data_IF_289536692651
#
_entry.id   IF_289536692651
#
_cell.length_a   1.000
_cell.length_b   1.000
_cell.length_c   1.000
_cell.angle_alpha   90.00
_cell.angle_beta   90.00
_cell.angle_gamma   90.00
#
_symmetry.space_group_name_H-M   'P 1'
#
loop_
_entity.id
_entity.type
_entity.pdbx_description
1 polymer ?
#
# COMPACT_ATOMS: atom_id res chain seq x y z
N UNK A 1 16.18 -20.37 -17.96
CA UNK A 1 14.87 -20.82 -18.48
C UNK A 1 14.06 -20.78 -17.17
N UNK A 2 14.56 -22.24 -16.07
CA UNK A 2 13.26 -22.09 -14.96
C UNK A 2 12.97 -20.98 -13.77
N UNK A 3 14.01 -20.44 -13.85
CA UNK A 3 14.40 -19.18 -12.83
C UNK A 3 12.77 -18.39 -13.57
N UNK A 4 12.71 -18.33 -14.38
CA UNK A 4 11.41 -16.72 -14.97
C UNK A 4 10.09 -17.40 -15.30
N UNK A 5 9.98 -18.98 -15.16
CA UNK A 5 8.90 -19.69 -15.03
C UNK A 5 8.60 -19.60 -13.78
N UNK A 6 9.51 -20.06 -13.06
CA UNK A 6 9.15 -19.91 -11.23
C UNK A 6 8.60 -18.39 -10.46
N UNK A 7 9.48 -17.25 -11.33
CA UNK A 7 9.01 -15.78 -10.73
C UNK A 7 7.52 -15.72 -11.64
N UNK A 8 7.29 -16.30 -13.28
CA UNK A 8 5.98 -16.15 -13.46
C UNK A 8 4.98 -16.90 -12.81
N UNK A 9 4.85 -18.12 -12.44
CA UNK A 9 4.55 -18.74 -11.91
C UNK A 9 3.49 -18.45 -10.61
N UNK A 10 5.15 -17.80 -9.68
CA UNK A 10 4.35 -17.13 -8.72
C UNK A 10 3.72 -15.91 -8.29
N UNK A 11 3.90 -15.21 -9.79
CA UNK A 11 3.03 -13.98 -10.01
C UNK A 11 1.57 -14.25 -10.12
N UNK A 12 1.10 -15.19 -11.18
CA UNK A 12 -0.20 -15.76 -11.46
C UNK A 12 -1.03 -16.40 -10.05
N UNK A 13 0.13 -17.26 -9.02
CA UNK A 13 -0.56 -17.68 -8.28
C UNK A 13 -0.96 -16.19 -7.25
N UNK A 14 0.06 -15.81 -6.94
CA UNK A 14 -0.40 -14.24 -6.27
C UNK A 14 -2.11 -13.18 -6.79
N UNK A 15 -1.74 -12.91 -8.35
CA UNK A 15 -2.90 -12.74 -8.97
C UNK A 15 -4.38 -13.02 -8.62
N UNK A 16 -4.18 -14.87 -8.65
CA UNK A 16 -5.25 -15.37 -8.59
C UNK A 16 -5.48 -15.40 -7.23
N UNK A 17 -4.68 -15.83 -5.91
CA UNK A 17 -5.15 -16.09 -4.57
C UNK A 17 -5.39 -14.37 -4.19
N UNK A 18 -5.04 -13.31 -4.62
CA UNK A 18 -5.76 -11.91 -3.95
C UNK A 18 -7.61 -12.00 -4.62
N UNK A 19 -7.54 -12.40 -5.95
CA UNK A 19 -8.92 -12.66 -6.51
C UNK A 19 -9.86 -13.32 -5.44
N UNK A 20 -9.36 -14.49 -5.46
CA UNK A 20 -10.15 -15.87 -4.68
C UNK A 20 -10.39 -15.32 -2.98
N UNK A 21 -9.47 -14.78 -2.48
CA UNK A 21 -9.47 -14.05 -0.96
C UNK A 21 -10.55 -12.63 -1.20
N UNK A 22 -10.54 -11.75 -2.21
CA UNK A 22 -11.90 -10.95 -2.47
C UNK A 22 -12.68 -11.60 -2.12
N UNK A 23 -13.37 -12.60 -3.19
CA UNK A 23 -14.54 -13.13 -2.77
C UNK A 23 -15.03 -14.27 -1.71
N UNK A 24 -13.91 -15.34 -1.45
CA UNK A 24 -14.07 -16.30 -0.53
C UNK A 24 -13.75 -15.68 0.91
N UNK A 25 -13.10 -14.48 0.71
CA UNK A 25 -11.87 -14.19 2.25
C UNK A 25 -11.09 -15.37 2.82
N UNK A 26 -10.94 -15.69 3.82
CA UNK A 26 -10.55 -16.79 4.26
C UNK A 26 -11.04 -18.27 3.83
N UNK A 27 -11.63 -18.64 3.58
CA UNK A 27 -12.42 -19.55 3.13
C UNK A 27 -12.09 -20.66 2.16
N UNK A 28 -11.13 -19.52 1.41
CA UNK A 28 -10.03 -19.82 -0.11
C UNK A 28 -9.10 -20.70 0.23
N UNK A 29 -9.66 -21.89 -0.82
CA UNK A 29 -9.08 -22.97 -0.87
C UNK A 29 -7.98 -23.01 -1.68
N UNK A 30 -6.61 -24.07 -1.48
CA UNK A 30 -5.57 -23.75 -2.23
C UNK A 30 -5.77 -24.21 -3.83
N UNK A 31 -6.91 -25.15 -3.71
CA UNK A 31 -6.80 -26.06 -4.99
C UNK A 31 -7.70 -25.07 -5.90
N UNK A 32 -8.71 -24.02 -5.46
CA UNK A 32 -9.11 -23.22 -6.56
C UNK A 32 -7.78 -22.43 -6.68
N UNK A 33 -7.57 -21.83 -5.76
CA UNK A 33 -5.92 -20.82 -6.39
C UNK A 33 -5.38 -21.00 -7.24
N UNK A 34 -4.96 -22.66 -7.21
CA UNK A 34 -3.82 -23.35 -8.30
C UNK A 34 -4.43 -23.00 -9.96
N UNK A 35 -6.46 -23.77 -9.72
CA UNK A 35 -7.14 -23.96 -10.87
C UNK A 35 -6.91 -22.55 -11.44
N UNK A 36 -7.77 -21.32 -10.79
CA UNK A 36 -6.95 -20.37 -10.99
C UNK A 36 -6.16 -19.19 -11.94
N UNK A 37 -4.86 -19.54 -10.99
CA UNK A 37 -4.16 -19.51 -11.88
C UNK A 37 -3.20 -20.58 -12.81
N UNK A 38 -3.99 -21.15 -13.21
CA UNK A 38 -3.88 -22.13 -14.05
C UNK A 38 -2.32 -23.18 -14.15
N UNK A 39 -2.15 -23.23 -13.13
CA UNK A 39 -1.05 -24.17 -12.65
C UNK A 39 -1.17 -24.88 -11.51
N UNK A 40 -0.61 -26.67 -11.11
CA UNK A 40 -1.20 -27.14 -10.63
C UNK A 40 -0.56 -27.13 -8.60
N UNK A 41 -1.75 -27.79 -7.80
CA UNK A 41 -1.83 -27.53 -6.63
C UNK A 41 -0.74 -27.63 -5.76
N UNK A 42 0.40 -28.51 -6.26
CA UNK A 42 1.85 -28.88 -6.24
C UNK A 42 2.68 -27.72 -6.58
N UNK A 43 2.51 -27.13 -7.53
CA UNK A 43 3.54 -25.88 -7.97
C UNK A 43 3.17 -24.55 -7.09
N UNK A 44 1.77 -24.63 -6.69
CA UNK A 44 1.43 -23.77 -5.34
C UNK A 44 2.17 -24.29 -4.28
N UNK A 45 2.09 -25.59 -3.77
CA UNK A 45 2.76 -25.64 -2.39
C UNK A 45 4.16 -25.36 -2.71
N UNK A 46 4.83 -25.67 -3.86
CA UNK A 46 6.56 -25.65 -3.68
C UNK A 46 6.76 -24.27 -3.38
N UNK A 47 6.19 -23.08 -4.09
CA UNK A 47 6.02 -21.78 -3.51
C UNK A 47 5.63 -21.38 -2.30
N UNK A 48 4.54 -21.42 -1.83
CA UNK A 48 3.94 -21.22 -0.35
C UNK A 48 3.37 -22.68 0.27
N UNK A 49 4.62 -23.07 1.09
CA UNK A 49 4.75 -24.49 1.89
C UNK A 49 2.75 -24.32 2.66
N UNK A 50 2.30 -23.02 2.94
CA UNK A 50 1.17 -23.02 3.90
C UNK A 50 0.51 -21.93 3.47
N UNK A 51 -0.81 -21.87 3.82
CA UNK A 51 -1.79 -21.22 3.39
C UNK A 51 -1.37 -19.50 3.90
N UNK A 52 -0.98 -19.84 4.96
CA UNK A 52 -0.21 -18.37 5.71
C UNK A 52 0.73 -17.88 5.12
N UNK A 53 1.82 -18.68 4.38
CA UNK A 53 2.90 -17.73 3.15
C UNK A 53 2.69 -17.31 2.05
N UNK A 54 1.86 -18.14 2.09
CA UNK A 54 0.85 -17.28 0.45
C UNK A 54 0.01 -16.00 0.82
N UNK A 55 -0.53 -16.01 2.22
CA UNK A 55 -0.96 -14.55 2.65
C UNK A 55 0.10 -13.84 2.67
N UNK A 56 0.77 -14.00 3.65
CA UNK A 56 1.83 -13.25 3.98
C UNK A 56 2.44 -12.44 2.51
N UNK A 57 3.09 -13.68 1.67
CA UNK A 57 3.36 -13.26 0.34
C UNK A 57 2.45 -11.79 -0.42
N UNK A 58 1.14 -12.09 -0.63
CA UNK A 58 -0.32 -11.55 -0.96
C UNK A 58 -0.17 -9.65 -0.37
N UNK A 59 0.26 -9.85 0.71
CA UNK A 59 0.66 -8.59 1.54
C UNK A 59 1.31 -7.99 1.09
N UNK A 60 2.79 -8.90 1.26
CA UNK A 60 3.98 -8.29 0.48
C UNK A 60 3.76 -8.07 -0.92
N UNK A 61 3.71 -8.52 -1.64
CA UNK A 61 3.20 -8.32 -3.10
C UNK A 61 2.25 -6.77 -3.45
N UNK A 62 1.46 -6.54 -2.40
CA UNK A 62 0.79 -5.28 -2.71
C UNK A 62 1.54 -4.36 -2.34
N UNK A 63 2.39 -4.22 -1.17
CA UNK A 63 3.12 -3.13 -0.91
C UNK A 63 4.68 -3.03 -2.00
N UNK A 64 4.58 -3.89 -2.85
CA UNK A 64 5.86 -4.27 -3.63
C UNK A 64 4.71 -3.07 -4.78
N UNK A 65 3.95 -3.50 -4.96
CA UNK A 65 2.67 -2.72 -6.07
C UNK A 65 2.84 -1.20 -5.64
N UNK A 66 2.66 -0.81 -4.49
CA UNK A 66 2.65 0.62 -4.11
C UNK A 66 3.84 1.10 -4.32
N UNK A 67 4.82 0.30 -4.00
CA UNK A 67 6.43 0.92 -4.16
C UNK A 67 6.53 1.30 -5.88
N UNK A 68 6.74 0.65 -6.53
CA UNK A 68 6.66 0.69 -8.15
C UNK A 68 5.61 1.79 -8.13
N UNK A 69 4.44 1.73 -8.06
CA UNK A 69 3.79 2.98 -8.11
C UNK A 69 4.65 4.21 -8.21
N UNK A 70 5.04 4.39 -6.63
CA UNK A 70 5.81 5.35 -6.52
C UNK A 70 7.14 5.55 -6.83
N UNK A 71 7.54 4.71 -7.63
CA UNK A 71 8.77 4.38 -8.80
C UNK A 71 8.37 5.63 -9.95
N UNK A 72 7.29 5.26 -10.33
CA UNK A 72 6.92 5.36 -11.40
C UNK A 72 6.07 6.96 -11.57
N UNK A 73 5.35 7.10 -10.78
CA UNK A 73 5.58 8.66 -9.80
C UNK A 73 6.41 9.83 -9.85
N UNK A 74 7.97 9.30 -9.32
CA UNK A 74 8.46 9.80 -9.34
C UNK A 74 9.19 9.82 -11.03
N UNK A 75 8.98 9.44 -11.74
CA UNK A 75 9.48 9.35 -13.68
C UNK A 75 8.78 10.04 -14.37
N UNK A 76 7.15 9.98 -14.00
CA UNK A 76 6.20 10.45 -14.92
C UNK A 76 6.61 12.08 -14.46
N UNK A 77 6.40 12.74 -15.73
CA UNK A 77 6.39 14.45 -15.72
C UNK A 77 5.57 15.24 -14.53
N UNK A 78 5.14 14.70 -14.00
CA UNK A 78 3.92 15.02 -13.42
C UNK A 78 4.19 15.16 -11.72
N UNK A 79 5.81 15.73 -11.13
CA UNK A 79 6.00 16.18 -10.03
C UNK A 79 5.19 16.85 -8.74
N UNK A 80 4.20 17.63 -9.29
CA UNK A 80 3.79 18.32 -8.77
C UNK A 80 1.86 17.48 -8.16
N UNK A 81 1.54 16.38 -8.88
CA UNK A 81 0.72 15.31 -8.18
C UNK A 81 1.22 13.93 -8.04
N UNK A 82 2.39 13.51 -8.12
CA UNK A 82 2.80 11.95 -7.45
C UNK A 82 2.69 12.04 -6.14
N UNK A 83 3.00 13.09 -5.47
CA UNK A 83 2.96 13.27 -3.63
C UNK A 83 1.50 12.79 -3.75
N UNK A 84 0.52 13.67 -3.88
CA UNK A 84 -0.52 13.45 -3.46
C UNK A 84 -1.53 12.39 -4.52
N UNK A 85 -1.24 11.49 -5.10
CA UNK A 85 -1.67 10.42 -5.53
C UNK A 85 -1.28 9.04 -4.88
N UNK A 86 0.04 9.23 -4.95
CA UNK A 86 0.77 8.04 -3.39
C UNK A 86 0.17 8.03 -2.86
N UNK A 87 -0.26 9.14 -1.72
CA UNK A 87 -1.25 8.93 -0.31
C UNK A 87 -2.33 8.81 -0.89
N UNK A 88 -2.90 9.33 -1.70
CA UNK A 88 -4.44 9.01 -1.86
C UNK A 88 -4.61 7.13 -2.15
N UNK A 89 -3.69 6.51 -2.89
CA UNK A 89 -3.43 5.62 -3.17
C UNK A 89 -3.03 4.50 -2.33
N UNK A 90 -2.50 5.02 -1.11
CA UNK A 90 -2.24 4.56 0.56
C UNK A 90 -3.35 4.15 0.85
N UNK A 91 -3.82 5.52 1.18
CA UNK A 91 -5.17 5.79 2.30
C UNK A 91 -6.53 4.24 1.01
N UNK A 92 -6.13 4.51 -0.11
CA UNK A 92 -7.25 3.66 -0.63
C UNK A 92 -7.09 1.80 -0.58
N UNK A 93 -5.98 1.86 -0.12
CA UNK A 93 -5.37 0.18 -0.17
C UNK A 93 -5.06 0.14 1.43
N UNK A 94 -5.70 0.71 1.62
CA UNK A 94 -5.80 0.67 3.49
C UNK A 94 -7.00 -0.60 3.88
N UNK A 95 -8.09 -0.27 4.06
CA UNK A 95 -9.06 -0.65 4.08
C UNK A 95 -8.93 -2.57 3.68
N UNK A 96 -8.94 -3.00 2.32
CA UNK A 96 -8.00 -3.87 2.15
C UNK A 96 -7.31 -4.32 2.89
N UNK A 97 -5.83 -3.72 2.92
CA UNK A 97 -4.68 -3.93 3.83
C UNK A 97 -5.30 -4.89 5.12
N UNK A 98 -5.98 -3.83 5.86
CA UNK A 98 -6.34 -4.56 6.93
C UNK A 98 -7.57 -5.60 7.34
N UNK A 99 -8.47 -5.96 6.34
CA UNK A 99 -8.72 -6.93 6.29
C UNK A 99 -8.03 -8.67 5.88
N UNK A 100 -7.02 -8.20 5.51
CA UNK A 100 -5.72 -9.39 5.29
C UNK A 100 -5.10 -9.47 6.42
N UNK A 101 -4.66 -8.68 6.90
CA UNK A 101 -3.49 -8.34 8.49
C UNK A 101 -4.89 -9.24 9.32
N UNK A 102 -6.08 -8.90 9.84
CA UNK A 102 -7.11 -9.05 10.48
C UNK A 102 -7.11 -10.71 10.41
N UNK A 103 -7.18 -10.55 9.37
CA UNK A 103 -7.54 -12.66 8.86
C UNK A 103 -6.10 -13.28 8.85
N UNK A 104 -4.52 -12.86 9.23
CA UNK A 104 -3.94 -13.36 9.55
C UNK A 104 -3.48 -13.41 10.60
N UNK A 105 -3.95 -12.23 11.40
CA UNK A 105 -3.56 -12.45 12.85
C UNK A 105 -4.50 -13.48 13.35
N UNK A 106 -5.95 -13.09 13.38
CA UNK A 106 -6.92 -13.89 13.64
C UNK A 106 -6.89 -15.56 13.36
N UNK A 107 -5.64 -15.90 12.65
CA UNK A 107 -5.04 -17.51 12.12
C UNK A 107 -3.84 -17.50 12.82
N UNK A 108 -3.39 -16.50 13.82
CA UNK A 108 -2.00 -16.79 14.90
C UNK A 108 -0.88 -16.36 14.06
N UNK A 109 -0.81 -15.83 13.43
CA UNK A 109 0.04 -15.66 12.13
C UNK A 109 0.74 -13.75 12.20
N UNK A 110 1.77 -13.60 12.82
CA UNK A 110 2.53 -12.38 12.89
C UNK A 110 3.11 -11.76 11.39
N UNK A 111 3.25 -11.37 10.74
CA UNK A 111 3.94 -10.80 9.41
C UNK A 111 4.33 -9.71 9.78
N UNK A 112 4.81 -9.23 10.75
CA UNK A 112 5.51 -7.85 10.90
C UNK A 112 6.65 -8.00 10.79
N UNK A 113 7.61 -9.11 11.05
CA UNK A 113 9.01 -9.13 10.70
C UNK A 113 9.17 -9.07 9.08
N UNK A 114 8.56 -9.67 8.47
CA UNK A 114 8.40 -9.94 7.01
C UNK A 114 8.46 -8.74 6.20
N UNK A 115 7.65 -8.04 6.92
CA UNK A 115 7.27 -6.47 6.29
C UNK A 115 8.58 -5.21 7.15
N UNK A 116 9.02 -5.45 7.83
CA UNK A 116 9.70 -4.59 8.34
C UNK A 116 10.89 -3.58 7.40
N UNK A 117 11.59 -4.37 6.33
CA UNK A 117 12.17 -3.41 5.10
C UNK A 117 11.41 -2.91 4.18
N UNK A 118 9.97 -3.76 4.07
CA UNK A 118 9.09 -3.23 3.25
C UNK A 118 8.68 -1.51 3.96
N UNK A 119 8.31 -1.71 5.34
CA UNK A 119 7.82 -0.40 5.85
C UNK A 119 8.74 0.73 5.74
N UNK A 120 10.20 0.44 5.37
CA UNK A 120 11.20 1.30 5.84
C UNK A 120 11.04 2.02 4.13
N UNK A 121 10.99 0.74 2.83
CA UNK A 121 10.70 1.78 2.07
C UNK A 121 9.90 2.14 1.13
N UNK A 122 8.63 2.05 1.91
CA UNK A 122 7.73 2.52 2.01
C UNK A 122 7.74 3.89 2.50
N UNK A 123 8.61 4.18 3.64
CA UNK A 123 8.94 5.46 4.75
C UNK A 123 9.21 6.12 3.59
N UNK A 124 10.85 6.16 2.92
CA UNK A 124 11.49 6.33 1.78
C UNK A 124 11.41 6.92 0.30
N UNK A 125 9.88 6.02 -0.31
CA UNK A 125 9.48 6.53 -1.11
C UNK A 125 8.36 7.55 -0.90
N UNK A 126 7.96 7.68 -0.03
CA UNK A 126 6.76 8.71 0.53
C UNK A 126 7.73 10.25 0.86
N UNK A 127 8.92 9.95 1.36
CA UNK A 127 9.93 11.21 1.52
C UNK A 127 10.39 11.51 0.55
N UNK A 128 10.94 10.60 -0.32
CA UNK A 128 11.37 11.12 -1.56
C UNK A 128 10.30 11.94 -2.51
N UNK A 129 9.16 11.27 -2.11
CA UNK A 129 7.78 11.72 -2.96
C UNK A 129 7.36 13.40 -2.74
N UNK A 130 7.74 13.55 -1.32
CA UNK A 130 7.23 14.56 -0.76
C UNK A 130 8.55 15.82 -0.90
N UNK A 131 9.81 15.64 -0.69
CA UNK A 131 10.79 16.10 -1.64
C UNK A 131 10.97 16.64 -2.83
N UNK A 132 10.11 15.91 -3.74
CA UNK A 132 9.87 16.18 -4.85
C UNK A 132 8.93 17.16 -5.49
N UNK A 133 7.64 16.95 -4.50
CA UNK A 133 7.02 18.15 -4.65
C UNK A 133 7.03 19.81 -3.89
N UNK A 134 7.83 19.20 -2.73
CA UNK A 134 8.15 20.60 -1.73
C UNK A 134 9.09 21.43 -3.26
N UNK A 135 10.30 20.87 -3.76
CA UNK A 135 10.97 21.43 -5.21
C UNK A 135 10.36 21.77 -5.97
N UNK A 136 8.93 21.30 -6.47
CA UNK A 136 8.35 22.22 -7.21
C UNK A 136 7.26 23.11 -6.57
N UNK A 137 7.37 23.12 -5.41
CA UNK A 137 6.47 24.21 -4.70
C UNK A 137 4.79 23.70 -4.99
N UNK A 138 4.39 22.29 -5.01
CA UNK A 138 3.29 21.78 -4.61
C UNK A 138 3.11 21.33 -3.44
N UNK A 139 3.65 21.12 -2.87
CA UNK A 139 3.87 21.24 -1.25
C UNK A 139 4.25 22.19 -0.28
N UNK A 140 3.92 22.99 0.91
CA UNK A 140 4.43 23.35 1.69
C UNK A 140 5.63 23.21 2.36
N UNK A 141 6.94 24.09 2.55
CA UNK A 141 8.44 23.67 2.83
C UNK A 141 8.15 23.52 4.55
N UNK A 142 7.35 23.76 5.06
CA UNK A 142 7.29 23.88 6.87
C UNK A 142 6.65 22.43 7.00
N UNK A 143 6.52 21.35 6.01
CA UNK A 143 6.10 20.00 6.95
C UNK A 143 7.15 19.07 6.49
N UNK A 144 6.90 18.16 7.63
CA UNK A 144 8.32 17.48 7.20
C UNK A 144 7.44 15.67 7.09
N UNK A 145 8.24 14.93 6.61
CA UNK A 145 8.18 13.36 6.71
C UNK A 145 7.22 13.13 8.53
N UNK A 146 7.40 13.09 9.55
CA UNK A 146 6.93 12.74 10.52
C UNK A 146 5.36 13.32 10.58
N UNK A 147 4.64 14.62 9.85
CA UNK A 147 3.32 14.88 9.89
C UNK A 147 2.97 14.32 8.79
N UNK A 148 3.25 14.15 8.13
CA UNK A 148 3.02 13.67 6.67
C UNK A 148 3.02 11.96 6.80
N UNK A 149 3.17 11.35 8.05
CA UNK A 149 3.35 9.67 8.19
C UNK A 149 2.08 9.99 9.13
N UNK A 150 1.76 10.73 10.30
CA UNK A 150 0.84 10.91 10.68
C UNK A 150 -0.48 11.45 10.73
N UNK A 151 -0.25 12.04 9.14
CA UNK A 151 -2.09 12.50 8.52
C UNK A 151 -2.31 11.36 7.96
N UNK A 152 -1.12 10.70 7.25
CA UNK A 152 -1.28 9.68 6.52
C UNK A 152 -1.89 8.11 7.35
N UNK A 153 -1.58 7.78 8.07
CA UNK A 153 -1.84 6.97 9.23
C UNK A 153 -2.91 7.30 9.68
N UNK A 154 -3.83 8.54 10.10
CA UNK A 154 -4.86 9.25 10.09
C UNK A 154 -5.90 8.73 9.57
N UNK A 155 -6.06 9.15 7.94
CA UNK A 155 -6.43 8.92 6.99
C UNK A 155 -6.85 7.46 6.51
N UNK A 156 -5.49 6.41 6.66
CA UNK A 156 -5.86 4.87 6.65
C UNK A 156 -6.65 4.69 7.38
N UNK A 157 -6.27 4.84 9.15
CA UNK A 157 -7.14 4.51 9.95
C UNK A 157 -8.83 4.24 9.67
N UNK A 158 -8.91 5.77 9.08
CA UNK A 158 -10.62 6.07 8.91
C UNK A 158 -10.91 5.56 7.76
N UNK A 159 -9.98 5.05 6.64
CA UNK A 159 -10.37 4.10 6.02
C UNK A 159 -10.93 2.61 6.36
N UNK A 160 -9.77 2.26 7.17
CA UNK A 160 -10.21 1.17 7.48
C UNK A 160 -11.07 0.77 8.68
N UNK A 161 -12.04 1.86 9.06
CA UNK A 161 -13.11 1.14 10.04
C UNK A 161 -13.84 0.79 8.71
N UNK A 162 -14.32 1.27 8.24
CA UNK A 162 -15.49 1.15 6.93
C UNK A 162 -16.84 2.15 7.42
N UNK A 163 -16.46 2.80 8.30
CA UNK A 163 -17.55 3.60 9.05
C UNK A 163 -18.39 4.81 8.01
N UNK A 164 -17.24 5.19 7.11
CA UNK A 164 -17.20 6.23 6.09
C UNK A 164 -17.18 5.90 4.50
N UNK A 165 -18.06 6.05 3.99
CA UNK A 165 -18.43 6.23 2.67
C UNK A 165 -17.51 6.47 1.62
N UNK A 166 -16.69 5.94 0.76
CA UNK A 166 -15.46 6.41 -0.35
C UNK A 166 -16.08 7.73 -0.24
N UNK A 167 -16.63 8.58 -1.00
CA UNK A 167 -17.18 10.32 -1.15
C UNK A 167 -16.64 10.80 -0.27
N UNK A 168 -16.59 10.34 1.28
CA UNK A 168 -16.09 11.32 2.68
C UNK A 168 -14.89 11.45 2.65
N UNK A 169 -14.33 9.87 2.42
CA UNK A 169 -12.96 9.75 2.02
C UNK A 169 -12.25 10.74 1.25
N UNK A 170 -12.47 10.72 0.27
CA UNK A 170 -12.76 11.10 -1.57
C UNK A 170 -12.34 12.81 -0.60
N UNK A 171 -13.41 13.26 -0.12
CA UNK A 171 -13.66 14.83 0.41
C UNK A 171 -12.82 15.19 1.75
N UNK A 172 -12.30 14.44 2.72
CA UNK A 172 -11.97 14.74 3.53
C UNK A 172 -10.04 14.53 3.14
N UNK A 173 -9.80 13.96 2.12
CA UNK A 173 -8.15 14.15 1.58
C UNK A 173 -8.29 14.83 0.81
N UNK A 174 -9.29 15.76 0.24
CA UNK A 174 -8.90 16.58 -0.49
C UNK A 174 -8.91 18.26 0.43
N UNK A 175 -9.35 18.01 1.33
CA UNK A 175 -9.72 19.24 2.52
C UNK A 175 -7.80 18.96 3.20
N UNK A 176 -7.58 17.98 3.28
CA UNK A 176 -6.14 17.72 3.71
C UNK A 176 -4.56 17.93 2.67
N UNK A 177 -5.43 17.49 1.58
CA UNK A 177 -4.43 18.00 0.78
C UNK A 177 -4.19 19.44 -0.03
N UNK A 178 -5.69 20.55 0.06
CA UNK A 178 -5.59 22.21 0.40
C UNK A 178 -4.94 22.49 1.62
N UNK A 179 -4.86 21.57 2.79
CA UNK A 179 -3.70 22.13 3.59
C UNK A 179 -2.55 21.99 3.23
N UNK A 180 -2.01 21.14 2.41
CA UNK A 180 -0.51 20.98 2.54
C UNK A 180 0.01 21.48 1.34
N UNK A 181 -1.17 22.24 0.09
CA UNK A 181 -0.59 22.88 -0.52
C UNK A 181 0.17 24.61 0.01
N UNK A 182 0.94 25.49 -0.33
CA UNK A 182 1.69 26.47 -0.40
C UNK A 182 0.32 27.45 -0.38
N UNK A 183 0.55 27.77 1.10
CA UNK A 183 0.01 29.05 1.44
C UNK A 183 0.45 30.12 1.45
N UNK A 184 0.31 31.16 0.74
CA UNK A 184 0.67 32.80 0.85
C UNK A 184 1.02 33.52 2.40
N UNK A 185 0.83 32.42 3.25
CA UNK A 185 0.30 33.12 4.79
C UNK A 185 0.75 32.04 5.92
N UNK A 186 2.21 32.02 6.19
CA UNK A 186 2.50 31.79 7.24
C UNK A 186 4.42 32.13 7.51
N UNK A 187 4.20 33.37 7.94
CA UNK A 187 5.31 33.56 8.59
C UNK A 187 5.13 32.62 9.98
N UNK A 188 6.48 31.69 10.53
CA UNK A 188 6.23 31.07 11.44
C UNK A 188 6.29 31.70 12.85
N UNK A 189 5.88 31.19 13.75
CA UNK A 189 5.74 32.16 14.56
C UNK A 189 7.04 32.35 15.37
N UNK A 190 7.40 33.52 16.40
CA UNK A 190 8.69 34.10 16.65
C UNK A 190 8.37 32.88 17.93
N UNK A 191 10.13 32.12 18.02
CA UNK A 191 10.27 31.23 19.05
C UNK A 191 10.67 32.14 20.61
N UNK A 192 9.69 31.24 21.16
CA UNK A 192 9.86 32.00 22.72
C UNK A 192 10.60 31.24 23.60
#
# INVERSE_FOLDING_TARGET
MIRSDAARNRAKVLAAAETVLGEQGLTARMDEIARRAGVGVGTVYRHFATKEALYAAIVSARVDLLLDEAARLRVAAEPQTGFFRFFAQVVADAARKKTLTDALHSAGIDVKAEQAGQRAQMREALADLLRDAQRVGAVRPDVDLPEILALLRGASMAAETGDYAGPVIDRTLAVLFDGLRPHALHAPPPSA
#
